data_IF_551480771998
#
_entry.id   IF_551480771998
#
_cell.length_a   1.000
_cell.length_b   1.000
_cell.length_c   1.000
_cell.angle_alpha   90.00
_cell.angle_beta   90.00
_cell.angle_gamma   90.00
#
_symmetry.space_group_name_H-M   'P 1'
#
loop_
_entity.id
_entity.type
_entity.pdbx_description
1 polymer ?
#
# COMPACT_ATOMS: atom_id res chain seq x y z
N UNK A 1 15.86 -9.62 -6.91
CA UNK A 1 14.99 -10.43 -6.07
C UNK A 1 13.79 -9.97 -5.39
N UNK A 2 12.71 -10.77 -6.01
CA UNK A 2 11.69 -9.80 -5.39
C UNK A 2 11.58 -9.86 -4.04
N UNK A 3 10.37 -8.36 -3.72
CA UNK A 3 10.54 -8.12 -2.45
C UNK A 3 9.94 -6.75 -2.43
N UNK A 4 9.54 -6.07 -1.31
CA UNK A 4 8.70 -4.93 -1.16
C UNK A 4 9.24 -3.96 -0.17
N UNK A 5 9.69 -2.52 -0.27
CA UNK A 5 9.53 -1.62 0.23
C UNK A 5 8.55 -0.58 0.42
N UNK A 6 8.28 -0.15 1.73
CA UNK A 6 7.29 0.61 2.15
C UNK A 6 7.88 2.12 1.90
N UNK A 7 7.14 3.18 1.38
CA UNK A 7 6.27 4.40 1.77
C UNK A 7 6.15 5.00 2.73
N UNK A 8 6.88 6.09 3.43
CA UNK A 8 5.94 6.35 4.76
C UNK A 8 4.66 6.61 4.73
N UNK A 9 3.75 7.00 4.21
CA UNK A 9 2.58 6.73 4.57
C UNK A 9 2.09 5.43 4.63
N UNK A 10 2.61 4.09 3.97
CA UNK A 10 2.04 2.81 4.16
C UNK A 10 2.70 2.25 5.13
N UNK A 11 3.80 2.43 5.45
CA UNK A 11 5.21 2.34 7.05
C UNK A 11 4.17 2.55 8.14
N UNK A 12 3.68 3.82 8.21
CA UNK A 12 2.99 4.24 9.80
C UNK A 12 1.57 3.97 9.31
N UNK A 13 1.03 3.42 8.20
CA UNK A 13 -0.11 2.62 8.15
C UNK A 13 -0.08 1.28 9.36
N UNK A 14 0.84 0.46 9.06
CA UNK A 14 1.57 -0.82 9.68
C UNK A 14 0.83 -0.61 11.28
N UNK A 15 1.81 0.61 11.62
CA UNK A 15 1.34 0.89 13.19
C UNK A 15 0.06 1.25 13.51
N UNK A 16 -0.26 1.78 12.68
CA UNK A 16 -2.06 2.18 12.87
C UNK A 16 -2.57 0.63 13.11
N UNK A 17 -2.38 -0.32 12.17
CA UNK A 17 -3.01 -1.49 12.00
C UNK A 17 -3.08 -2.36 13.20
N UNK A 18 -1.92 -2.26 13.28
CA UNK A 18 -1.06 -3.24 14.54
C UNK A 18 -1.85 -2.25 15.69
N UNK A 19 -1.76 -1.42 16.23
CA UNK A 19 -2.52 -0.59 17.64
C UNK A 19 -3.85 -0.92 17.55
N UNK A 20 -4.89 -0.92 16.50
CA UNK A 20 -6.40 -0.82 16.06
C UNK A 20 -6.27 -2.49 16.49
N UNK A 21 -5.63 -3.18 16.02
CA UNK A 21 -5.53 -4.62 15.91
C UNK A 21 -5.78 -5.03 17.46
N UNK A 22 -4.56 -4.95 18.01
CA UNK A 22 -4.29 -5.64 19.40
C UNK A 22 -5.16 -5.03 20.52
N UNK A 23 -5.98 -3.39 20.20
CA UNK A 23 -7.19 -3.02 20.79
C UNK A 23 -7.99 -3.74 21.45
N UNK A 24 -8.48 -4.15 19.90
CA UNK A 24 -10.09 -4.40 19.34
C UNK A 24 -10.01 -6.75 19.58
N UNK A 25 -8.49 -7.32 19.35
CA UNK A 25 -8.61 -8.38 18.93
C UNK A 25 -7.62 -9.28 19.56
N UNK A 26 -6.43 -7.84 20.40
CA UNK A 26 -5.15 -8.65 21.44
C UNK A 26 -4.06 -8.98 20.28
N UNK A 27 -3.27 -9.02 20.58
CA UNK A 27 -1.77 -9.21 20.80
C UNK A 27 -1.78 -10.14 19.19
N UNK A 28 -1.88 -11.36 19.64
CA UNK A 28 -2.11 -12.90 19.05
C UNK A 28 -2.89 -12.68 17.80
N UNK A 29 -3.78 -11.59 17.64
CA UNK A 29 -4.59 -11.45 16.47
C UNK A 29 -3.88 -10.05 15.51
N UNK A 30 -3.09 -9.47 16.38
CA UNK A 30 -2.00 -8.39 15.64
C UNK A 30 -1.00 -9.22 14.79
N UNK A 31 -0.43 -10.06 15.57
CA UNK A 31 0.95 -10.78 14.82
C UNK A 31 0.19 -11.07 13.59
N UNK A 32 -0.91 -11.97 13.56
CA UNK A 32 -1.61 -12.92 12.14
C UNK A 32 -1.91 -12.19 11.45
N UNK A 33 -2.45 -11.04 11.68
CA UNK A 33 -2.89 -10.00 10.59
C UNK A 33 -1.83 -9.74 10.33
N UNK A 34 -0.61 -8.62 10.64
CA UNK A 34 0.42 -8.12 10.15
C UNK A 34 1.26 -9.13 9.62
N UNK A 35 1.38 -10.56 9.86
CA UNK A 35 2.23 -10.92 9.15
C UNK A 35 1.76 -11.34 7.97
N UNK A 36 0.89 -12.14 7.99
CA UNK A 36 -0.21 -12.26 6.70
C UNK A 36 -0.27 -11.31 5.82
N UNK A 37 -0.06 -9.78 6.01
CA UNK A 37 -0.20 -9.03 4.92
C UNK A 37 1.14 -8.39 4.34
N UNK A 38 2.51 -9.15 5.45
CA UNK A 38 3.35 -8.89 4.91
C UNK A 38 3.64 -10.28 4.00
N UNK A 39 3.26 -11.53 3.81
CA UNK A 39 3.39 -12.51 3.26
C UNK A 39 2.46 -12.49 1.78
N UNK A 40 1.40 -11.21 1.72
CA UNK A 40 0.61 -10.97 0.83
C UNK A 40 1.68 -9.75 -0.13
N UNK A 41 2.23 -9.37 0.81
CA UNK A 41 2.76 -8.14 -0.69
C UNK A 41 4.11 -8.88 -0.83
N UNK A 42 4.71 -9.87 -0.26
CA UNK A 42 5.58 -10.92 -0.77
C UNK A 42 4.97 -11.28 -2.38
N UNK A 43 4.00 -12.21 -1.83
CA UNK A 43 3.29 -12.69 -2.96
C UNK A 43 3.01 -11.74 -4.47
N UNK A 44 2.58 -10.27 -3.67
CA UNK A 44 2.19 -9.15 -5.08
C UNK A 44 3.62 -9.73 -6.24
N UNK A 45 4.82 -9.27 -5.61
CA UNK A 45 6.28 -8.53 -5.66
C UNK A 45 6.87 -10.02 -6.90
N UNK A 46 6.01 -11.08 -6.47
CA UNK A 46 7.01 -12.29 -6.96
C UNK A 46 4.96 -12.87 -8.22
N UNK A 47 4.49 -12.03 -8.29
CA UNK A 47 3.18 -12.20 -9.52
C UNK A 47 2.60 -11.31 -10.36
N UNK A 48 3.78 -10.30 -10.88
CA UNK A 48 3.49 -9.11 -11.59
C UNK A 48 2.34 -9.53 -13.13
N UNK A 49 2.03 -10.68 -13.48
CA UNK A 49 1.25 -10.05 -14.37
C UNK A 49 -0.11 -10.21 -13.73
N UNK A 50 -0.66 -10.73 -12.48
CA UNK A 50 -1.67 -10.65 -11.74
C UNK A 50 -2.18 -9.12 -11.67
N UNK A 51 -1.09 -7.92 -11.51
CA UNK A 51 -1.68 -6.84 -10.89
C UNK A 51 -2.32 -5.95 -11.45
N UNK A 52 -3.51 -5.41 -11.06
CA UNK A 52 -4.61 -4.43 -11.56
C UNK A 52 -3.88 -3.45 -11.40
N UNK A 53 -4.16 -2.67 -12.43
CA UNK A 53 -3.87 -1.04 -12.63
C UNK A 53 -4.43 -0.60 -11.94
N UNK A 54 -4.48 0.77 -11.44
CA UNK A 54 -5.62 1.71 -11.12
C UNK A 54 -5.89 2.55 -12.48
N UNK A 55 -6.95 2.59 -12.76
CA UNK A 55 -7.55 3.33 -13.68
C UNK A 55 -7.17 4.96 -13.20
N UNK A 56 -6.77 5.49 -13.89
CA UNK A 56 -6.25 6.93 -14.19
C UNK A 56 -7.22 8.44 -14.03
N UNK A 57 -7.97 7.48 -14.23
CA UNK A 57 -9.41 8.66 -13.82
C UNK A 57 -10.17 8.65 -12.70
N UNK A 58 -9.37 7.58 -11.64
CA UNK A 58 -10.06 7.58 -9.97
C UNK A 58 -9.06 8.99 -9.53
N UNK A 59 -9.68 9.37 -9.03
CA UNK A 59 -9.04 10.41 -7.82
C UNK A 59 -7.77 10.75 -7.62
N UNK A 60 -6.76 10.78 -8.71
CA UNK A 60 -4.82 11.08 -8.47
C UNK A 60 -4.84 11.94 -9.12
N UNK A 61 -4.27 12.51 -8.87
CA UNK A 61 -3.39 13.92 -9.65
C UNK A 61 -3.61 13.69 -11.17
N UNK A 62 -3.96 14.17 -12.20
CA UNK A 62 -3.79 13.55 -13.40
C UNK A 62 -2.83 13.77 -14.01
N UNK A 63 -1.84 14.42 -13.05
CA UNK A 63 -0.43 14.33 -13.16
C UNK A 63 0.49 13.43 -13.22
N UNK A 64 0.12 12.45 -11.96
CA UNK A 64 0.74 11.31 -11.74
C UNK A 64 1.44 10.91 -13.03
N UNK A 65 2.68 11.02 -12.87
CA UNK A 65 3.41 9.64 -14.24
C UNK A 65 3.54 8.81 -13.67
N UNK A 66 3.11 7.84 -12.59
CA UNK A 66 3.60 7.03 -12.00
C UNK A 66 2.39 5.48 -11.81
N UNK A 67 2.47 4.88 -12.70
CA UNK A 67 1.82 3.26 -12.47
C UNK A 67 1.85 3.03 -11.53
N UNK A 68 0.57 2.99 -11.02
CA UNK A 68 -0.18 2.41 -9.14
C UNK A 68 -1.25 1.28 -9.99
N UNK A 69 -0.83 0.33 -8.74
CA UNK A 69 -1.89 -0.84 -8.64
C UNK A 69 -2.27 -1.45 -7.43
N UNK A 70 -3.32 -2.26 -7.34
CA UNK A 70 -4.11 -2.02 -5.91
C UNK A 70 -4.20 -3.59 -5.59
N UNK A 71 -4.76 -3.99 -4.56
CA UNK A 71 -5.10 -5.34 -4.44
C UNK A 71 -5.41 -5.30 -2.68
N UNK A 72 -6.34 -6.48 -2.45
CA UNK A 72 -7.07 -6.00 -1.01
C UNK A 72 -6.42 -7.32 -0.64
N UNK A 73 -6.51 -7.05 0.91
CA UNK A 73 -5.82 -7.94 2.03
C UNK A 73 -7.32 -7.83 2.68
N UNK A 74 -8.04 -9.08 3.22
CA UNK A 74 -8.84 -8.51 4.41
C UNK A 74 -9.60 -7.12 4.62
N UNK A 75 -9.75 -6.46 5.04
CA UNK A 75 -10.33 -5.09 4.59
C UNK A 75 -9.62 -4.14 4.60
N UNK A 76 -8.05 -4.40 3.98
CA UNK A 76 -7.03 -3.38 3.92
C UNK A 76 -7.03 -3.16 2.13
N UNK A 77 -6.78 -1.97 1.40
CA UNK A 77 -6.86 -2.13 0.13
C UNK A 77 -5.17 -1.36 -0.01
N UNK A 78 -4.32 -2.26 -0.60
CA UNK A 78 -3.04 -1.67 -0.78
C UNK A 78 -2.53 -1.13 -1.93
N UNK A 79 -1.99 -0.04 -2.32
CA UNK A 79 -1.75 0.39 -3.34
C UNK A 79 -0.22 0.57 -3.47
N UNK A 80 0.39 0.29 -4.70
CA UNK A 80 1.92 -0.16 -4.77
C UNK A 80 2.06 0.06 -6.16
N UNK A 81 3.26 0.31 -6.11
CA UNK A 81 3.97 0.63 -7.49
C UNK A 81 5.22 -0.50 -8.06
N UNK A 82 5.82 -0.47 -9.10
CA UNK A 82 6.34 -1.62 -9.69
C UNK A 82 7.92 -0.82 -9.10
N UNK A 83 8.74 -1.13 -9.20
CA UNK A 83 10.64 -0.58 -8.44
C UNK A 83 11.39 -1.39 -9.71
N UNK A 84 12.21 -0.84 -9.57
CA UNK A 84 13.05 -1.67 -10.46
C UNK A 84 13.97 -3.09 -9.35
N UNK A 85 13.96 -4.16 -10.61
CA UNK A 85 14.91 -5.68 -10.19
C UNK A 85 13.30 -6.39 -9.37
N UNK A 86 12.37 -6.76 -9.78
CA UNK A 86 11.43 -7.32 -9.70
C UNK A 86 10.62 -6.75 -8.22
N UNK A 87 10.83 -5.73 -7.70
CA UNK A 87 10.26 -5.28 -5.95
C UNK A 87 9.04 -4.46 -6.56
N UNK A 88 8.51 -4.20 -5.42
CA UNK A 88 7.20 -3.28 -5.79
C UNK A 88 6.94 -2.20 -4.32
N UNK A 89 7.12 -1.04 -4.30
CA UNK A 89 6.86 -0.17 -3.60
C UNK A 89 5.67 -0.08 -3.06
N UNK A 90 5.21 -0.11 -2.26
CA UNK A 90 4.01 -0.49 -1.01
C UNK A 90 3.70 1.59 -0.61
N UNK A 91 3.30 2.09 -1.23
CA UNK A 91 2.64 3.35 -1.53
C UNK A 91 1.85 3.92 0.01
N UNK A 92 0.78 2.87 -0.19
CA UNK A 92 -0.34 3.19 0.93
C UNK A 92 -1.34 1.86 1.08
N UNK A 93 -1.93 2.08 2.54
CA UNK A 93 -2.37 0.54 3.08
C UNK A 93 -3.74 1.63 4.06
N UNK A 94 -4.83 1.07 3.27
CA UNK A 94 -5.79 2.01 3.54
C UNK A 94 -7.11 0.57 4.13
N UNK A 95 -7.75 1.49 5.14
CA UNK A 95 -8.97 0.23 5.81
C UNK A 95 -10.02 0.64 4.82
N UNK A 96 -11.13 -0.27 4.23
CA UNK A 96 -11.85 -0.07 3.68
C UNK A 96 -12.98 0.82 4.37
N UNK A 97 -13.59 1.14 5.07
CA UNK A 97 -13.65 2.63 6.28
C UNK A 97 -13.46 3.64 5.71
N UNK A 98 -12.60 4.25 5.32
CA UNK A 98 -11.55 5.40 4.83
C UNK A 98 -12.25 5.99 3.82
N UNK A 99 -12.76 7.27 3.77
CA UNK A 99 -12.58 7.65 2.36
C UNK A 99 -11.04 7.66 1.57
N UNK A 100 -11.11 6.27 1.41
CA UNK A 100 -10.04 5.61 0.36
C UNK A 100 -9.67 6.90 -1.08
N UNK A 101 -10.62 7.25 -1.46
CA UNK A 101 -10.39 8.41 -2.79
C UNK A 101 -9.53 9.15 -2.32
N UNK A 102 -9.55 9.78 -1.10
CA UNK A 102 -9.38 11.21 -0.70
C UNK A 102 -7.81 10.95 -0.05
N UNK A 103 -8.08 10.11 0.77
CA UNK A 103 -6.06 9.36 1.36
C UNK A 103 -5.37 9.04 0.96
N UNK A 104 -5.86 8.09 -0.21
CA UNK A 104 -4.89 7.68 -1.29
C UNK A 104 -4.52 8.97 -2.09
N UNK A 105 -5.27 9.88 -2.75
CA UNK A 105 -4.89 11.14 -3.52
C UNK A 105 -3.72 12.05 -2.16
N UNK A 106 -3.93 11.90 -0.66
CA UNK A 106 -2.94 12.82 -0.23
C UNK A 106 -1.97 11.81 0.13
N UNK A 107 -1.72 10.62 -0.02
CA UNK A 107 -0.61 9.77 0.29
C UNK A 107 0.58 9.72 -0.97
N UNK A 108 -0.55 9.71 -2.27
CA UNK A 108 0.45 10.04 -3.48
C UNK A 108 1.01 10.94 -3.41
N UNK A 109 0.17 12.57 -3.31
CA UNK A 109 0.96 13.73 -3.06
C UNK A 109 2.32 13.84 -2.38
N UNK A 110 2.13 13.16 -1.43
CA UNK A 110 3.51 12.89 -0.84
C UNK A 110 4.99 12.49 -1.30
N UNK A 111 4.68 10.96 -2.06
CA UNK A 111 5.42 10.24 -2.58
C UNK A 111 5.63 11.41 -3.80
N UNK A 112 5.15 12.37 -4.66
CA UNK A 112 5.28 12.92 -5.77
C UNK A 112 6.02 13.79 -5.42
N UNK A 113 6.15 14.95 -3.99
CA UNK A 113 6.77 15.65 -3.92
C UNK A 113 8.16 15.13 -3.15
N UNK A 114 8.47 14.23 -2.94
CA UNK A 114 10.08 13.16 -2.74
C UNK A 114 10.54 13.21 -3.68
N UNK A 115 9.97 12.72 -5.06
CA UNK A 115 10.22 12.66 -5.80
C UNK A 115 11.06 13.66 -7.35
N UNK A 116 10.85 14.82 -6.95
CA UNK A 116 11.25 16.10 -7.37
C UNK A 116 12.61 16.14 -6.62
N UNK A 117 13.04 15.91 -5.36
CA UNK A 117 14.23 16.38 -4.58
C UNK A 117 15.29 15.52 -5.20
N UNK A 118 15.72 14.71 -6.63
CA UNK A 118 16.72 13.92 -6.65
C UNK A 118 16.74 13.96 -7.79
#
# INVERSE_FOLDING_TARGET
MAGYLFYPPADGAQDRIWSDTVEKWGEAQAIRYVTGLHQHLQFLSETPPLLRKLPGNLAIPADLKVDVYFSHYGRLYVFFRRLSGDRIGVVSILHDRMDVPVRLAEDLQIIEARSEDT
#
